data_IF_876758850024
#
_entry.id   IF_876758850024
#
_cell.length_a   1.000
_cell.length_b   1.000
_cell.length_c   1.000
_cell.angle_alpha   90.00
_cell.angle_beta   90.00
_cell.angle_gamma   90.00
#
_symmetry.space_group_name_H-M   'P 1'
#
loop_
_entity.id
_entity.type
_entity.pdbx_description
1 polymer ?
#
# COMPACT_ATOMS: atom_id res chain seq x y z
N UNK A 1 14.22 14.31 -5.81
CA UNK A 1 15.14 14.29 -6.46
C UNK A 1 14.61 12.38 -6.72
N UNK A 2 13.94 11.80 -6.89
CA UNK A 2 13.70 10.32 -6.75
C UNK A 2 14.25 9.91 -8.99
N UNK A 3 15.12 8.57 -8.62
CA UNK A 3 15.35 7.96 -9.64
C UNK A 3 14.05 7.48 -10.65
N UNK A 4 13.77 6.73 -10.31
CA UNK A 4 12.91 5.30 -11.51
C UNK A 4 11.45 5.13 -9.64
N UNK A 5 10.60 5.90 -9.21
CA UNK A 5 9.93 5.25 -8.19
C UNK A 5 8.57 4.24 -8.99
N UNK A 6 8.83 3.45 -8.70
CA UNK A 6 7.70 2.42 -9.78
C UNK A 6 6.50 2.21 -8.94
N UNK A 7 6.42 2.40 -7.59
CA UNK A 7 5.37 2.57 -6.80
C UNK A 7 5.45 3.27 -5.75
N UNK A 8 3.67 3.93 -6.13
CA UNK A 8 3.66 4.83 -4.82
C UNK A 8 2.57 4.28 -4.00
N UNK A 9 2.13 4.37 -3.42
CA UNK A 9 0.79 3.99 -1.86
C UNK A 9 0.86 4.87 -1.02
N UNK A 10 -0.50 5.67 -0.58
CA UNK A 10 -0.89 6.22 0.39
C UNK A 10 -1.79 5.18 1.11
N UNK A 11 -1.20 5.02 2.28
CA UNK A 11 -1.95 4.34 3.52
C UNK A 11 -3.29 5.54 3.52
N UNK A 12 -4.29 4.47 3.49
CA UNK A 12 -5.80 5.20 3.35
C UNK A 12 -6.21 5.81 4.87
N UNK A 13 -5.33 4.87 6.09
CA UNK A 13 -6.24 5.54 7.21
C UNK A 13 -4.92 6.31 7.82
N UNK A 14 -4.27 6.69 7.54
CA UNK A 14 -3.09 7.59 8.08
C UNK A 14 -2.66 8.68 7.33
N UNK A 15 -2.80 8.28 6.02
CA UNK A 15 -2.20 9.69 4.92
C UNK A 15 -0.93 9.29 4.64
N UNK A 16 -0.30 8.55 5.48
CA UNK A 16 1.03 8.22 5.10
C UNK A 16 1.72 7.86 3.93
N UNK A 17 2.58 8.35 2.94
CA UNK A 17 3.25 7.77 1.97
C UNK A 17 4.28 6.66 1.90
N UNK A 18 3.80 6.03 0.80
CA UNK A 18 5.29 5.02 0.41
C UNK A 18 5.75 5.34 -0.73
N UNK A 19 6.44 5.17 -0.99
CA UNK A 19 7.80 5.03 -2.09
C UNK A 19 8.62 3.95 -2.62
N UNK A 20 8.31 2.84 -3.66
CA UNK A 20 9.51 2.15 -3.96
C UNK A 20 10.29 2.49 -5.04
N UNK A 21 11.36 2.78 -4.91
CA UNK A 21 12.56 3.79 -6.26
C UNK A 21 13.71 2.57 -6.95
N UNK A 22 13.55 2.65 -7.88
CA UNK A 22 14.37 1.27 -8.41
C UNK A 22 16.11 1.98 -8.62
N UNK A 23 16.82 1.59 -8.00
CA UNK A 23 18.40 2.05 -8.48
C UNK A 23 19.15 1.66 -9.74
N UNK A 24 19.73 2.29 -9.55
CA UNK A 24 20.49 2.81 -10.98
C UNK A 24 21.33 1.26 -11.14
N UNK A 25 22.06 1.52 -9.99
CA UNK A 25 23.61 -0.01 -10.34
C UNK A 25 23.52 -0.86 -9.02
N UNK A 26 23.35 0.11 -7.75
CA UNK A 26 23.78 -0.68 -6.55
C UNK A 26 22.50 -0.68 -5.76
N UNK A 27 21.28 0.11 -5.46
CA UNK A 27 20.70 -0.07 -4.16
C UNK A 27 19.09 0.06 -4.69
N UNK A 28 18.52 -0.65 -4.40
CA UNK A 28 16.78 -0.32 -4.19
C UNK A 28 16.51 0.67 -2.99
N UNK A 29 15.19 0.94 -2.87
CA UNK A 29 14.53 2.14 -1.78
C UNK A 29 13.60 1.58 -1.67
N UNK A 30 13.10 1.77 -0.32
CA UNK A 30 11.94 2.23 0.02
C UNK A 30 11.90 3.90 1.26
N UNK A 31 10.87 4.46 0.58
CA UNK A 31 10.95 5.81 1.34
C UNK A 31 9.76 5.55 1.95
N UNK A 32 9.29 6.19 3.14
CA UNK A 32 7.93 6.50 3.70
C UNK A 32 8.10 7.86 4.68
N UNK A 33 7.49 8.52 4.17
CA UNK A 33 6.96 9.84 4.54
C UNK A 33 5.86 9.97 4.85
N UNK A 34 5.19 10.44 6.23
CA UNK A 34 3.94 11.09 7.19
C UNK A 34 3.50 12.03 6.53
N UNK A 35 1.82 11.74 6.55
CA UNK A 35 1.36 12.82 5.56
C UNK A 35 1.76 14.23 5.65
N UNK A 36 1.86 14.80 6.92
CA UNK A 36 2.15 15.91 7.13
C UNK A 36 3.49 16.39 6.84
N UNK A 37 4.70 15.50 6.14
CA UNK A 37 5.95 15.65 5.68
C UNK A 37 5.95 15.70 3.91
N UNK A 38 5.08 15.24 3.64
CA UNK A 38 5.58 15.20 1.93
C UNK A 38 5.83 15.89 1.34
N UNK A 39 5.79 17.59 1.89
CA UNK A 39 6.15 18.35 0.56
C UNK A 39 7.61 18.66 0.32
N UNK A 40 7.90 19.13 -0.44
CA UNK A 40 9.61 19.85 -0.60
C UNK A 40 11.03 18.47 -0.19
N UNK A 41 10.10 17.00 -0.02
CA UNK A 41 11.40 16.53 -0.31
C UNK A 41 12.20 16.36 -1.46
N UNK A 42 13.69 16.48 -1.45
CA UNK A 42 14.63 15.92 -2.13
C UNK A 42 15.27 14.35 -1.59
N UNK A 43 14.64 13.59 -1.98
CA UNK A 43 15.55 12.52 -2.46
C UNK A 43 17.20 12.27 -2.85
N UNK A 44 17.17 12.80 -3.30
CA UNK A 44 19.13 13.45 -3.63
C UNK A 44 19.38 12.97 -5.23
N UNK A 45 18.36 12.03 -5.84
CA UNK A 45 19.15 11.38 -7.14
C UNK A 45 18.85 12.85 -7.90
N UNK A 46 19.89 13.01 -8.50
CA UNK A 46 20.91 12.11 -9.30
C UNK A 46 22.82 11.75 -8.38
N UNK A 47 22.41 12.81 -7.22
CA UNK A 47 23.79 13.14 -6.60
C UNK A 47 24.02 11.95 -5.49
N UNK A 48 22.79 11.18 -5.05
CA UNK A 48 22.77 10.41 -4.53
C UNK A 48 22.00 8.66 -4.78
N UNK A 49 22.30 7.65 -4.34
CA UNK A 49 21.69 6.35 -4.87
C UNK A 49 21.54 5.85 -3.39
N UNK A 50 20.58 5.26 -2.87
CA UNK A 50 20.17 5.16 -1.58
C UNK A 50 21.20 6.23 -0.88
N UNK A 51 21.79 6.00 0.12
CA UNK A 51 22.60 7.09 0.61
C UNK A 51 23.98 7.13 0.35
N UNK A 52 24.63 6.45 -0.76
CA UNK A 52 25.57 6.68 -1.04
C UNK A 52 25.55 7.87 -2.51
N UNK A 53 27.00 8.37 -1.94
CA UNK A 53 27.27 9.13 -3.33
C UNK A 53 27.55 8.26 -4.69
N UNK A 54 26.46 8.89 -5.72
CA UNK A 54 26.36 8.37 -6.99
C UNK A 54 27.14 9.09 -8.05
N UNK A 55 27.03 10.58 -8.18
CA UNK A 55 27.42 11.20 -9.18
C UNK A 55 28.22 11.92 -8.32
N UNK A 56 30.18 12.31 -9.09
CA UNK A 56 30.41 13.76 -8.30
C UNK A 56 30.03 15.18 -8.96
N UNK A 57 29.20 15.30 -10.38
CA UNK A 57 28.95 16.16 -10.43
C UNK A 57 27.94 17.35 -9.87
N UNK A 58 27.79 17.02 -8.97
CA UNK A 58 27.21 17.39 -7.61
C UNK A 58 27.28 16.94 -6.40
N UNK A 59 26.75 18.05 -5.31
CA UNK A 59 27.25 17.62 -3.92
C UNK A 59 26.11 16.60 -3.29
N UNK A 60 27.00 15.46 -2.95
CA UNK A 60 26.51 14.15 -1.83
C UNK A 60 26.00 14.92 -0.74
N UNK A 61 26.48 15.95 -0.29
CA UNK A 61 25.42 16.45 0.97
C UNK A 61 24.78 17.24 0.92
N UNK A 62 23.48 17.67 1.18
CA UNK A 62 22.18 18.58 1.34
C UNK A 62 21.32 18.10 2.22
N UNK A 63 20.26 18.71 2.65
CA UNK A 63 19.24 17.88 3.09
C UNK A 63 18.10 17.23 2.03
N UNK A 64 18.97 15.85 2.42
CA UNK A 64 18.49 14.97 1.27
C UNK A 64 17.41 14.25 2.58
N UNK A 65 16.35 13.40 1.94
CA UNK A 65 15.21 12.71 2.47
C UNK A 65 16.10 11.51 2.47
N UNK A 66 15.96 10.54 3.25
CA UNK A 66 17.12 9.32 3.96
C UNK A 66 16.11 8.25 3.19
N UNK A 67 16.21 7.51 2.34
CA UNK A 67 15.47 6.31 2.63
C UNK A 67 15.18 5.64 3.92
N UNK A 68 14.29 4.60 4.55
CA UNK A 68 13.88 4.71 5.54
C UNK A 68 14.36 2.77 5.21
N UNK A 69 14.66 2.20 4.41
CA UNK A 69 14.93 1.49 3.77
C UNK A 69 16.13 1.08 2.15
N UNK A 70 16.55 0.51 2.53
CA UNK A 70 17.63 0.26 1.24
C UNK A 70 18.03 -1.26 1.22
N UNK A 71 18.61 -1.92 0.23
CA UNK A 71 18.73 -2.77 -0.46
C UNK A 71 19.73 -3.42 -1.16
N UNK A 72 20.87 -4.09 -1.25
CA UNK A 72 21.84 -4.06 -2.21
C UNK A 72 21.64 -4.75 -3.53
N UNK A 73 21.87 -4.54 -4.73
CA UNK A 73 21.76 -5.40 -5.82
C UNK A 73 22.53 -6.51 -5.82
N UNK A 74 22.18 -7.60 -5.21
CA UNK A 74 22.10 -8.90 -4.98
C UNK A 74 20.88 -10.12 -4.61
N UNK A 75 21.33 -11.19 -4.28
CA UNK A 75 20.31 -12.49 -4.23
C UNK A 75 19.55 -12.35 -3.04
N UNK A 76 20.29 -11.76 -1.69
CA UNK A 76 19.40 -11.50 -0.63
C UNK A 76 18.33 -10.16 -0.37
N UNK A 77 19.32 -9.26 -1.23
CA UNK A 77 18.21 -8.37 -1.35
C UNK A 77 17.21 -8.59 -3.23
N UNK A 78 17.95 -7.49 -4.01
CA UNK A 78 17.22 -7.86 -5.30
C UNK A 78 17.84 -6.58 -6.32
N UNK A 79 17.22 -6.34 -7.10
CA UNK A 79 17.79 -5.76 -8.44
C UNK A 79 16.75 -4.76 -9.04
N UNK A 80 15.29 -4.91 -8.45
CA UNK A 80 14.45 -4.08 -9.19
C UNK A 80 13.30 -4.34 -8.17
N UNK A 81 13.01 -2.92 -7.50
CA UNK A 81 12.16 -3.11 -6.64
C UNK A 81 10.72 -2.80 -6.82
N UNK A 82 9.45 -3.13 -7.03
CA UNK A 82 8.28 -3.58 -7.43
C UNK A 82 7.43 -2.59 -6.22
N UNK A 83 7.90 -2.68 -4.81
CA UNK A 83 6.77 -1.71 -3.84
C UNK A 83 5.88 -2.90 -3.60
N UNK A 84 4.75 -2.29 -2.90
CA UNK A 84 3.57 -2.94 -2.33
C UNK A 84 2.78 -1.50 -2.37
N UNK A 85 1.89 -2.05 -0.99
CA UNK A 85 0.79 -1.13 -0.43
C UNK A 85 0.88 -1.82 1.16
N UNK A 86 0.27 -0.31 2.38
CA UNK A 86 -0.16 -1.06 3.46
C UNK A 86 -1.18 -1.76 3.47
N UNK A 87 -1.01 -3.07 4.06
CA UNK A 87 -2.30 -3.92 3.93
C UNK A 87 -3.27 -3.52 5.17
N UNK A 88 -4.29 -3.15 4.40
CA UNK A 88 -5.69 -3.26 5.22
C UNK A 88 -6.77 -3.66 5.40
N UNK A 89 -7.00 -5.18 4.80
CA UNK A 89 -7.71 -6.29 4.95
C UNK A 89 -7.70 -6.92 6.47
N UNK A 90 -8.97 -7.27 6.59
CA UNK A 90 -9.58 -8.41 7.71
C UNK A 90 -8.53 -9.70 7.85
N UNK A 91 -8.13 -10.09 6.59
CA UNK A 91 -7.99 -11.82 6.30
C UNK A 91 -6.63 -11.79 6.89
N UNK A 92 -5.16 -11.10 6.92
CA UNK A 92 -4.56 -10.72 8.01
C UNK A 92 -4.69 -10.18 9.22
N UNK A 93 -4.98 -10.12 10.03
CA UNK A 93 -4.95 -9.05 11.17
C UNK A 93 -4.27 -8.94 11.54
N UNK A 94 -2.92 -9.38 11.73
CA UNK A 94 -1.59 -9.30 11.80
C UNK A 94 -0.65 -7.91 11.45
N UNK A 95 -1.20 -8.34 10.47
CA UNK A 95 -0.41 -7.56 9.02
C UNK A 95 -1.33 -6.05 9.11
N UNK A 96 -1.82 -5.53 9.62
CA UNK A 96 -2.86 -4.49 9.50
C UNK A 96 -1.48 -2.94 9.73
N UNK A 97 -1.48 -2.43 8.96
CA UNK A 97 -0.73 -1.12 8.69
C UNK A 97 0.58 -1.51 8.05
N UNK A 98 0.98 -2.92 8.09
CA UNK A 98 1.86 -3.38 7.79
C UNK A 98 2.70 -2.98 6.31
N UNK A 99 3.26 -2.13 5.56
CA UNK A 99 4.00 -2.52 4.44
C UNK A 99 4.43 -3.31 3.35
N UNK A 100 3.54 -4.17 2.61
CA UNK A 100 3.92 -5.50 2.19
C UNK A 100 4.61 -5.58 0.90
N UNK A 101 5.84 -5.60 0.51
CA UNK A 101 6.30 -5.27 -0.70
C UNK A 101 7.40 -6.26 -1.32
N UNK A 102 7.69 -6.29 -2.85
CA UNK A 102 8.48 -7.46 -3.31
C UNK A 102 9.66 -6.64 -4.18
N UNK A 103 10.69 -7.52 -4.74
CA UNK A 103 11.53 -7.54 -5.79
C UNK A 103 11.06 -8.17 -6.97
N UNK A 104 10.77 -7.67 -8.16
CA UNK A 104 10.43 -8.08 -9.71
C UNK A 104 11.55 -9.39 -10.00
N UNK A 105 12.80 -9.21 -9.71
CA UNK A 105 13.69 -10.22 -10.38
C UNK A 105 14.05 -11.69 -9.35
N UNK A 106 13.95 -10.71 -8.30
CA UNK A 106 14.38 -12.25 -6.97
C UNK A 106 13.72 -12.69 -6.30
N UNK A 107 12.11 -12.26 -6.97
CA UNK A 107 10.67 -12.62 -6.04
C UNK A 107 10.78 -12.70 -4.23
N UNK A 108 11.88 -12.18 -4.16
CA UNK A 108 11.67 -11.88 -2.61
C UNK A 108 10.71 -10.83 -1.85
N UNK A 109 10.33 -11.24 -0.95
CA UNK A 109 8.82 -10.83 -0.46
C UNK A 109 9.13 -10.03 0.73
N UNK A 110 8.58 -9.17 1.63
CA UNK A 110 8.95 -8.11 2.72
C UNK A 110 7.78 -7.68 3.36
N UNK A 111 7.84 -7.69 5.03
CA UNK A 111 6.81 -6.75 5.40
C UNK A 111 7.67 -5.65 6.05
N UNK A 112 7.45 -4.77 5.96
CA UNK A 112 7.97 -3.40 6.98
C UNK A 112 6.88 -2.63 7.68
N UNK A 113 7.25 -2.58 8.70
CA UNK A 113 6.43 -1.52 10.12
C UNK A 113 7.18 -0.40 10.23
N UNK A 114 7.01 0.64 10.09
CA UNK A 114 7.36 2.23 10.89
C UNK A 114 7.69 2.12 12.30
N UNK A 115 8.96 2.25 13.12
CA UNK A 115 9.54 2.54 13.96
C UNK A 115 9.33 4.01 14.27
N UNK A 116 9.43 3.90 15.76
CA UNK A 116 9.08 5.38 16.40
C UNK A 116 10.30 6.51 15.73
N UNK A 117 11.62 6.30 15.42
CA UNK A 117 12.65 6.77 14.78
C UNK A 117 12.36 7.16 13.33
N UNK A 118 11.34 6.54 12.65
CA UNK A 118 11.35 6.71 11.44
C UNK A 118 12.00 5.57 10.37
N UNK A 119 12.88 4.27 11.29
CA UNK A 119 13.66 3.26 10.41
C UNK A 119 12.61 2.23 10.00
N UNK A 120 12.35 1.51 9.15
CA UNK A 120 11.78 0.35 9.44
C UNK A 120 12.13 -0.68 9.94
N UNK A 121 11.68 -1.47 10.56
CA UNK A 121 11.25 -2.72 10.54
C UNK A 121 11.05 -3.81 9.43
N UNK A 122 12.15 -4.60 9.15
CA UNK A 122 11.87 -5.36 7.94
C UNK A 122 12.15 -6.89 8.23
N UNK A 123 10.94 -7.47 7.19
CA UNK A 123 11.21 -8.80 7.78
C UNK A 123 10.87 -9.36 6.45
N UNK A 124 11.77 -10.96 6.44
CA UNK A 124 11.75 -11.59 5.28
C UNK A 124 10.45 -12.76 5.09
N UNK A 125 9.60 -12.20 4.39
CA UNK A 125 8.38 -12.88 4.15
C UNK A 125 8.70 -13.89 2.99
N UNK A 126 9.42 -14.08 2.12
CA UNK A 126 9.99 -15.21 0.74
C UNK A 126 9.18 -16.70 1.23
N UNK A 127 9.31 -17.32 2.63
CA UNK A 127 9.26 -18.72 2.44
C UNK A 127 7.68 -18.64 3.00
N UNK A 128 7.01 -17.73 3.23
CA UNK A 128 5.69 -17.50 2.98
C UNK A 128 4.81 -17.59 2.23
N UNK A 129 5.20 -16.89 1.30
CA UNK A 129 4.51 -16.51 -0.09
C UNK A 129 4.53 -17.83 -1.20
N UNK A 130 3.74 -18.53 -0.67
CA UNK A 130 3.56 -19.70 -1.92
C UNK A 130 1.91 -19.82 -2.71
N UNK A 131 1.76 -20.59 -3.75
CA UNK A 131 0.76 -20.50 -4.50
C UNK A 131 0.04 -21.79 -3.34
N UNK A 132 -1.27 -21.80 -3.24
CA UNK A 132 -2.32 -22.55 -2.91
C UNK A 132 -2.79 -23.71 -4.19
N UNK A 133 -2.01 -22.93 -4.83
CA UNK A 133 -2.82 -24.18 -6.45
C UNK A 133 -1.73 -24.75 -6.85
N UNK A 134 -1.29 -26.16 -6.78
CA UNK A 134 0.01 -27.05 -7.56
C UNK A 134 -0.01 -26.17 -9.03
N UNK A 135 1.52 -25.99 -9.29
CA UNK A 135 2.05 -25.97 -10.15
C UNK A 135 2.43 -24.72 -10.82
N UNK A 136 1.59 -23.88 -9.78
CA UNK A 136 1.46 -22.29 -10.08
C UNK A 136 3.05 -21.87 -9.09
N UNK A 137 3.69 -20.50 -9.71
CA UNK A 137 4.56 -20.11 -9.17
C UNK A 137 4.21 -18.19 -8.89
N UNK A 138 4.41 -17.78 -7.76
CA UNK A 138 4.62 -16.68 -7.66
C UNK A 138 6.21 -16.10 -7.69
N UNK A 139 6.12 -15.56 -8.72
CA UNK A 139 7.46 -14.54 -9.66
C UNK A 139 7.31 -13.66 -10.52
N UNK A 140 8.43 -12.42 -11.07
CA UNK A 140 8.01 -11.48 -11.56
C UNK A 140 7.02 -10.99 -11.21
N UNK A 141 7.12 -10.45 -9.57
CA UNK A 141 6.08 -9.46 -9.21
C UNK A 141 6.40 -8.32 -9.62
N UNK A 142 5.28 -8.09 -10.35
CA UNK A 142 5.07 -6.69 -10.96
C UNK A 142 4.52 -5.62 -10.77
N UNK A 143 3.55 -5.76 -9.88
CA UNK A 143 2.69 -5.23 -9.38
C UNK A 143 1.80 -5.68 -7.51
N UNK A 144 1.12 -4.87 -7.23
CA UNK A 144 0.14 -5.25 -6.01
C UNK A 144 -1.08 -4.48 -6.43
N UNK A 145 -1.93 -5.61 -5.65
CA UNK A 145 -3.81 -4.37 -5.68
C UNK A 145 -4.22 -4.96 -4.82
N UNK A 146 -5.20 -4.04 -4.46
CA UNK A 146 -6.14 -4.18 -2.96
C UNK A 146 -7.74 -4.21 -3.69
N UNK A 147 -8.32 -4.97 -3.17
CA UNK A 147 -10.03 -4.86 -3.27
C UNK A 147 -10.16 -3.45 -2.68
N UNK A 148 -11.67 -3.45 -2.40
CA UNK A 148 -12.52 -2.50 -1.96
C UNK A 148 -12.35 -2.94 -0.12
N UNK A 149 -12.29 -4.05 0.09
CA UNK A 149 -12.09 -4.64 1.48
C UNK A 149 -10.39 -4.79 2.17
N UNK A 150 -9.78 -4.12 1.24
CA UNK A 150 -8.25 -3.93 1.31
C UNK A 150 -7.70 -5.23 1.68
N UNK A 151 -8.13 -6.02 0.96
CA UNK A 151 -7.57 -7.13 0.70
C UNK A 151 -6.36 -7.18 -0.60
N UNK A 152 -5.23 -8.11 -0.07
CA UNK A 152 -4.62 -7.74 -1.19
C UNK A 152 -3.82 -8.79 -2.17
N UNK A 153 -3.62 -8.43 -3.44
CA UNK A 153 -3.23 -9.41 -4.32
C UNK A 153 -1.60 -8.97 -4.88
N UNK A 154 -1.66 -9.88 -5.36
CA UNK A 154 -0.12 -9.79 -6.13
C UNK A 154 -0.20 -10.09 -7.63
N UNK A 155 0.46 -9.63 -8.75
CA UNK A 155 0.16 -9.71 -9.62
C UNK A 155 2.00 -10.28 -10.35
N UNK A 156 1.75 -11.94 -10.67
CA UNK A 156 2.77 -12.13 -11.37
C UNK A 156 3.18 -12.22 -12.91
N UNK A 157 3.78 -11.53 -13.41
CA UNK A 157 4.42 -10.98 -14.94
C UNK A 157 4.70 -12.26 -15.59
N UNK A 158 5.22 -12.94 -14.89
CA UNK A 158 5.65 -14.59 -16.04
C UNK A 158 4.39 -15.14 -15.22
N UNK A 159 3.70 -15.77 -16.49
CA UNK A 159 1.99 -16.49 -16.36
C UNK A 159 1.31 -15.89 -16.60
N UNK A 160 1.30 -14.44 -16.26
CA UNK A 160 -0.23 -13.44 -16.65
C UNK A 160 -1.15 -14.08 -15.63
N UNK A 161 -0.40 -13.77 -14.45
CA UNK A 161 -1.71 -14.34 -13.32
C UNK A 161 -2.21 -13.58 -12.36
N UNK A 162 -3.01 -13.00 -11.52
CA UNK A 162 -3.20 -12.57 -10.16
C UNK A 162 -3.38 -13.45 -9.09
N UNK A 163 -2.80 -13.67 -8.44
CA UNK A 163 -3.09 -14.17 -7.41
C UNK A 163 -3.45 -13.11 -5.76
N UNK A 164 -4.63 -13.87 -5.12
CA UNK A 164 -4.91 -13.25 -3.48
C UNK A 164 -4.45 -13.40 -2.65
N UNK A 165 -3.33 -13.23 -1.89
CA UNK A 165 -3.11 -13.34 -0.66
C UNK A 165 -3.98 -13.60 0.37
N UNK A 166 -3.55 -14.65 1.19
CA UNK A 166 -4.39 -15.35 2.10
C UNK A 166 -3.71 -16.10 2.73
N UNK A 167 -4.30 -16.38 4.46
CA UNK A 167 -3.42 -16.61 5.42
C UNK A 167 -3.09 -18.19 4.95
N UNK A 168 -2.19 -18.79 5.81
CA UNK A 168 -2.35 -19.90 5.52
C UNK A 168 -2.73 -21.24 5.75
N UNK A 169 -3.30 -20.85 7.28
CA UNK A 169 -4.53 -21.98 7.65
C UNK A 169 -5.96 -21.17 6.90
N UNK A 170 -7.05 -21.90 7.26
CA UNK A 170 -8.39 -21.45 6.89
C UNK A 170 -8.58 -19.35 7.15
N UNK A 171 -9.16 -19.26 5.45
CA UNK A 171 -9.10 -17.50 6.02
C UNK A 171 -10.36 -17.37 7.12
N UNK A 172 -9.82 -16.39 8.05
CA UNK A 172 -10.75 -15.60 8.93
C UNK A 172 -11.79 -15.22 7.53
N UNK A 173 -13.00 -15.27 7.28
CA UNK A 173 -13.96 -15.13 6.81
C UNK A 173 -14.30 -13.42 7.35
N UNK A 174 -14.14 -12.76 6.85
CA UNK A 174 -13.70 -11.47 6.84
C UNK A 174 -15.25 -10.56 6.95
N UNK A 175 -15.89 -11.06 7.16
CA UNK A 175 -17.31 -10.74 7.09
C UNK A 175 -17.68 -10.21 5.29
N UNK A 176 -18.84 -10.39 5.24
CA UNK A 176 -18.78 -9.10 3.99
C UNK A 176 -18.01 -7.69 3.77
N UNK A 177 -17.84 -7.78 2.85
CA UNK A 177 -17.21 -6.19 2.62
C UNK A 177 -17.52 -5.30 2.96
N UNK A 178 -17.00 -4.50 4.42
CA UNK A 178 -17.76 -3.29 4.59
C UNK A 178 -18.06 -2.67 3.42
N UNK A 179 -19.03 -2.17 3.77
CA UNK A 179 -19.96 -1.38 2.51
C UNK A 179 -20.11 -0.42 2.94
N UNK A 180 -19.10 0.57 1.41
CA UNK A 180 -19.05 2.08 1.36
C UNK A 180 -20.33 2.81 2.12
N UNK A 181 -21.17 2.59 2.20
CA UNK A 181 -22.53 3.04 2.86
C UNK A 181 -22.76 2.68 4.56
N UNK A 182 -21.89 1.99 4.87
CA UNK A 182 -21.67 1.19 6.81
C UNK A 182 -20.78 2.46 7.12
N UNK A 183 -21.27 3.61 7.42
CA UNK A 183 -20.53 4.81 7.91
C UNK A 183 -19.97 5.03 9.26
N UNK A 184 -20.54 3.81 10.31
CA UNK A 184 -20.83 3.74 11.87
C UNK A 184 -19.14 2.62 11.81
N UNK A 185 -19.54 1.44 10.69
CA UNK A 185 -18.34 0.70 10.66
C UNK A 185 -18.81 -0.58 11.41
N UNK A 186 -20.20 -0.65 11.85
CA UNK A 186 -20.57 -1.86 12.44
C UNK A 186 -21.10 -3.59 11.90
N UNK A 187 -20.74 -2.97 9.88
CA UNK A 187 -21.25 -4.11 9.50
C UNK A 187 -22.10 -4.40 9.01
N UNK A 188 -23.06 -3.41 8.70
CA UNK A 188 -24.33 -3.59 8.63
C UNK A 188 -24.93 -2.05 7.77
N UNK A 189 -25.53 -1.85 6.75
CA UNK A 189 -26.09 -0.66 6.57
C UNK A 189 -27.09 -0.52 7.04
N UNK A 190 -27.80 0.49 8.20
CA UNK A 190 -28.96 0.44 8.73
C UNK A 190 -29.34 1.93 8.90
N UNK A 191 -30.21 2.37 10.54
CA UNK A 191 -30.30 3.43 10.92
C UNK A 191 -29.56 4.14 11.37
N UNK A 192 -28.25 3.54 11.58
CA UNK A 192 -26.81 3.81 12.33
C UNK A 192 -26.29 4.86 11.18
N UNK A 193 -26.39 4.41 10.02
CA UNK A 193 -25.63 5.21 8.90
C UNK A 193 -26.67 5.75 8.33
N UNK A 194 -27.65 5.63 8.27
CA UNK A 194 -28.38 7.08 8.13
C UNK A 194 -28.90 8.13 8.34
N UNK A 195 -28.18 7.72 9.73
CA UNK A 195 -28.19 8.65 11.09
C UNK A 195 -27.38 9.62 10.71
N UNK A 196 -26.16 9.03 10.28
CA UNK A 196 -24.91 9.61 10.46
C UNK A 196 -24.56 10.34 8.79
N UNK A 197 -25.31 9.90 8.13
CA UNK A 197 -25.77 10.48 6.43
C UNK A 197 -26.42 11.56 6.71
N UNK A 198 -27.34 11.64 7.21
CA UNK A 198 -28.24 12.80 7.84
C UNK A 198 -27.71 13.81 8.12
N UNK A 199 -26.69 14.10 8.57
CA UNK A 199 -25.82 15.07 9.51
C UNK A 199 -24.79 15.43 8.29
N UNK A 200 -24.51 14.96 7.32
CA UNK A 200 -24.20 15.39 6.05
C UNK A 200 -24.90 15.87 4.88
N UNK A 201 -26.12 15.88 5.38
CA UNK A 201 -27.50 16.56 4.02
C UNK A 201 -27.14 18.17 3.68
N UNK A 202 -26.49 18.23 2.75
CA UNK A 202 -26.15 19.23 1.85
C UNK A 202 -24.85 19.88 1.88
N UNK A 203 -23.61 18.66 2.36
CA UNK A 203 -22.57 19.22 2.74
C UNK A 203 -21.70 19.07 1.21
N UNK A 204 -20.81 19.81 1.24
CA UNK A 204 -19.73 19.54 0.21
C UNK A 204 -18.52 18.98 0.29
N UNK A 205 -17.93 17.70 -0.25
CA UNK A 205 -16.63 17.31 -0.14
C UNK A 205 -16.74 17.03 0.73
N UNK A 206 -18.21 15.77 0.95
CA UNK A 206 -18.26 15.19 2.06
C UNK A 206 -18.02 13.94 2.18
N UNK A 207 -17.55 12.82 3.15
CA UNK A 207 -17.03 11.20 3.42
C UNK A 207 -19.02 10.72 2.34
N UNK A 208 -19.84 11.25 3.07
CA UNK A 208 -21.23 11.04 2.04
C UNK A 208 -21.68 11.56 0.79
N UNK A 209 -20.75 11.67 0.02
CA UNK A 209 -20.78 12.22 -1.28
C UNK A 209 -20.53 10.63 -1.82
N UNK A 210 -21.39 9.67 -2.16
CA UNK A 210 -21.38 8.64 -3.29
C UNK A 210 -20.87 8.72 -4.33
N UNK A 211 -21.59 9.28 -5.12
CA UNK A 211 -22.05 9.34 -6.41
C UNK A 211 -20.88 10.06 -7.18
N UNK A 212 -19.92 11.41 -6.03
CA UNK A 212 -18.65 12.09 -6.50
C UNK A 212 -19.06 12.94 -7.37
N UNK A 213 -20.61 13.95 -6.96
CA UNK A 213 -20.59 15.07 -7.42
C UNK A 213 -20.58 16.22 -7.25
N UNK A 214 -20.09 16.14 -5.60
CA UNK A 214 -19.77 17.34 -4.43
C UNK A 214 -20.04 17.78 -3.56
N UNK A 215 -21.88 16.97 -3.58
CA UNK A 215 -22.81 17.77 -2.82
C UNK A 215 -23.24 16.33 -2.68
N UNK A 216 -23.80 15.82 -1.04
CA UNK A 216 -24.72 14.89 0.00
C UNK A 216 -26.18 15.48 -0.31
N UNK A 217 -26.85 14.31 -1.31
CA UNK A 217 -27.86 14.64 -1.79
C UNK A 217 -29.07 13.39 -1.66
N UNK A 218 -30.15 13.50 -2.44
CA UNK A 218 -31.26 12.61 -2.07
C UNK A 218 -30.50 11.05 -3.12
N UNK A 219 -29.89 11.86 -4.60
CA UNK A 219 -29.05 10.79 -5.12
C UNK A 219 -27.63 9.79 -3.94
N UNK A 220 -27.13 10.23 -3.22
CA UNK A 220 -26.25 9.62 -2.19
C UNK A 220 -27.51 8.65 -1.42
N UNK A 221 -28.29 9.06 -1.57
CA UNK A 221 -29.00 8.29 -0.15
C UNK A 221 -29.69 7.38 -0.84
N UNK A 222 -30.14 7.22 -2.53
CA UNK A 222 -30.37 6.44 -2.95
C UNK A 222 -29.25 5.12 -3.13
N UNK A 223 -28.02 5.93 -2.95
CA UNK A 223 -26.89 4.76 -2.53
C UNK A 223 -27.29 4.31 -1.92
N UNK A 224 -26.68 4.89 -0.60
CA UNK A 224 -26.84 4.36 0.92
C UNK A 224 -27.76 3.37 1.06
N UNK A 225 -29.07 3.67 0.39
CA UNK A 225 -30.06 2.63 0.61
C UNK A 225 -30.10 1.46 -0.30
N UNK A 226 -29.53 1.59 -1.64
CA UNK A 226 -29.59 0.42 -2.28
C UNK A 226 -28.28 -0.67 -1.74
N UNK A 227 -27.63 -0.29 -0.28
CA UNK A 227 -27.09 -0.89 0.63
C UNK A 227 -27.62 -1.67 1.66
N UNK A 228 -28.82 -1.39 2.05
CA UNK A 228 -29.23 -1.37 3.37
C UNK A 228 -29.41 -2.77 3.31
N UNK A 229 -28.35 -3.04 4.38
CA UNK A 229 -28.55 -5.00 5.14
C UNK A 229 -27.12 -5.15 6.23
N UNK A 230 -27.35 -6.09 6.26
CA UNK A 230 -26.27 -7.24 6.69
C UNK A 230 -26.54 -8.18 5.65
#
# INVERSE_FOLDING_TARGET
GLRNPWRCAFDRETGDLWIADVGQNAREEVNFIRDGEISGLNFGWKCREGQNTYSSSCGSSGPFFNPQYQYSHNSSGGYSITGGYPYRGCALPDQQGTYIFADYLTANFWSATPNKNDSLSVQSRTSELRSSTSGLSINSISSFGEDAQGEMYVLSHSGGRLFKIIPADLPEDCGPPPSPFDLNGDGCVNGGDLGIFITQWGAINSFADFNGDGLVTAADLGLLISGWGC
#
